data_IF_832194519207
#
_entry.id   IF_832194519207
#
_cell.length_a   1.000
_cell.length_b   1.000
_cell.length_c   1.000
_cell.angle_alpha   90.00
_cell.angle_beta   90.00
_cell.angle_gamma   90.00
#
_symmetry.space_group_name_H-M   'P 1'
#
loop_
_entity.id
_entity.type
_entity.pdbx_description
1 polymer ?
#
# COMPACT_ATOMS: atom_id res chain seq x y z
N UNK A 1 69.11 -81.68 37.78
CA UNK A 1 69.64 -81.17 36.65
C UNK A 1 68.49 -81.02 35.49
N UNK A 2 68.11 -79.47 35.37
CA UNK A 2 66.83 -79.26 34.44
C UNK A 2 65.14 -79.73 34.37
N UNK A 3 65.03 -78.69 34.83
CA UNK A 3 63.39 -78.33 34.76
C UNK A 3 63.40 -77.37 33.27
N UNK A 4 62.18 -78.71 32.80
CA UNK A 4 61.52 -78.42 31.57
C UNK A 4 60.17 -77.64 31.93
N UNK A 5 60.07 -76.43 31.40
CA UNK A 5 58.78 -75.56 32.33
C UNK A 5 57.30 -76.29 31.33
N UNK A 6 56.13 -75.84 31.33
CA UNK A 6 55.30 -76.30 30.72
C UNK A 6 54.47 -75.11 30.61
N UNK A 7 54.38 -74.77 29.05
CA UNK A 7 53.52 -73.66 28.40
C UNK A 7 52.45 -72.67 29.17
N UNK A 8 52.57 -71.14 29.82
CA UNK A 8 51.55 -70.62 30.35
C UNK A 8 50.45 -70.20 29.83
N UNK A 9 49.18 -70.75 29.78
CA UNK A 9 48.01 -70.74 29.55
C UNK A 9 47.00 -69.72 30.71
N UNK A 10 47.58 -68.51 30.10
CA UNK A 10 46.79 -66.79 30.81
C UNK A 10 45.72 -67.08 29.89
N UNK A 11 44.81 -67.65 29.73
CA UNK A 11 43.16 -67.10 29.34
C UNK A 11 42.33 -67.08 30.31
N UNK A 12 42.63 -67.00 31.85
CA UNK A 12 41.19 -66.14 32.80
C UNK A 12 40.57 -65.13 32.65
N UNK A 13 39.96 -65.15 32.02
CA UNK A 13 39.06 -64.03 31.55
C UNK A 13 38.30 -64.28 32.58
N UNK A 14 39.01 -62.92 33.71
CA UNK A 14 37.69 -62.90 35.03
C UNK A 14 36.98 -61.66 34.62
N UNK A 15 35.22 -62.14 35.23
CA UNK A 15 34.50 -61.31 34.79
C UNK A 15 34.54 -60.01 35.41
N UNK A 16 35.10 -59.33 34.78
CA UNK A 16 35.17 -57.52 35.96
C UNK A 16 33.23 -57.60 36.10
N UNK A 17 32.94 -58.09 37.13
CA UNK A 17 31.32 -57.71 37.65
C UNK A 17 31.49 -56.23 38.05
N UNK A 18 32.62 -55.80 38.29
CA UNK A 18 32.78 -54.10 39.25
C UNK A 18 32.82 -52.93 38.41
N UNK A 19 31.76 -51.91 38.65
CA UNK A 19 31.78 -50.83 37.86
C UNK A 19 31.09 -50.74 36.92
N UNK A 20 29.91 -51.52 35.93
CA UNK A 20 29.42 -50.68 34.86
C UNK A 20 28.12 -50.23 35.13
N UNK A 21 27.80 -49.49 36.37
CA UNK A 21 26.33 -48.53 35.90
C UNK A 21 26.63 -47.66 37.51
N UNK A 22 27.36 -46.09 36.41
CA UNK A 22 27.08 -45.13 37.29
C UNK A 22 27.38 -43.94 36.34
N UNK A 23 27.71 -43.77 35.53
CA UNK A 23 28.09 -42.35 34.78
C UNK A 23 27.72 -42.12 33.65
N UNK A 24 26.17 -42.03 32.82
CA UNK A 24 26.04 -41.61 31.76
C UNK A 24 24.33 -41.28 31.66
N UNK A 25 24.65 -40.41 32.88
CA UNK A 25 23.16 -39.88 32.94
C UNK A 25 23.06 -38.12 32.96
N UNK A 26 24.43 -37.71 33.03
CA UNK A 26 24.86 -36.29 33.41
C UNK A 26 25.49 -35.65 31.78
N UNK A 27 25.62 -36.32 30.87
CA UNK A 27 25.73 -35.46 29.36
C UNK A 27 24.67 -35.50 28.52
N UNK A 28 23.81 -36.15 28.96
CA UNK A 28 22.37 -35.54 27.69
C UNK A 28 21.39 -34.56 28.96
N UNK A 29 21.50 -34.81 30.04
CA UNK A 29 20.39 -33.37 30.52
C UNK A 29 21.04 -32.12 29.97
N UNK A 30 22.18 -31.79 30.13
CA UNK A 30 23.11 -30.76 29.70
C UNK A 30 22.68 -30.17 28.17
N UNK A 31 22.78 -31.23 26.78
CA UNK A 31 22.53 -30.96 25.77
C UNK A 31 21.42 -30.19 25.71
N UNK A 32 20.08 -31.07 26.01
CA UNK A 32 18.52 -30.73 26.61
C UNK A 32 18.27 -29.39 27.20
N UNK A 33 19.09 -29.07 28.18
CA UNK A 33 18.52 -27.77 28.76
C UNK A 33 19.39 -26.59 27.86
N UNK A 34 20.48 -26.79 26.73
CA UNK A 34 21.11 -25.81 26.07
C UNK A 34 20.18 -25.42 24.65
N UNK A 35 19.50 -26.55 24.18
CA UNK A 35 18.66 -26.56 23.33
C UNK A 35 17.20 -25.84 23.36
N UNK A 36 16.32 -26.06 24.77
CA UNK A 36 15.78 -25.19 25.61
C UNK A 36 16.00 -23.87 25.38
N UNK A 37 17.32 -23.40 26.15
CA UNK A 37 17.86 -22.08 26.24
C UNK A 37 17.65 -21.29 25.19
N UNK A 38 18.45 -21.88 24.39
CA UNK A 38 18.54 -21.52 22.96
C UNK A 38 17.07 -21.46 22.20
N UNK A 39 16.13 -21.96 21.77
CA UNK A 39 15.07 -22.24 21.60
C UNK A 39 13.89 -20.99 22.03
N UNK A 40 14.30 -20.84 23.35
CA UNK A 40 13.46 -19.50 23.92
C UNK A 40 14.13 -18.05 23.79
N UNK A 41 15.71 -18.42 23.50
CA UNK A 41 16.14 -17.08 22.93
C UNK A 41 15.87 -16.72 21.56
N UNK A 42 15.90 -17.80 20.48
CA UNK A 42 15.42 -17.32 19.59
C UNK A 42 13.55 -17.03 19.07
N UNK A 43 13.26 -17.63 19.69
CA UNK A 43 11.52 -17.42 19.98
C UNK A 43 11.48 -15.51 20.66
N UNK A 44 12.13 -15.22 21.10
CA UNK A 44 12.82 -14.13 22.21
C UNK A 44 12.83 -13.09 21.01
N UNK A 45 14.02 -13.20 20.36
CA UNK A 45 14.65 -12.31 19.21
C UNK A 45 13.68 -12.53 18.03
N UNK A 46 12.82 -13.33 17.55
CA UNK A 46 11.52 -13.15 16.98
C UNK A 46 10.47 -12.49 17.21
N UNK A 47 10.10 -12.75 18.24
CA UNK A 47 9.28 -11.98 18.81
C UNK A 47 9.14 -10.25 19.16
N UNK A 48 10.78 -10.03 19.96
CA UNK A 48 11.41 -8.64 19.52
C UNK A 48 11.59 -7.83 17.76
N UNK A 49 12.15 -8.69 17.14
CA UNK A 49 12.04 -8.28 15.94
C UNK A 49 10.88 -8.01 15.15
N UNK A 50 9.80 -9.03 15.65
CA UNK A 50 8.03 -8.56 15.20
C UNK A 50 7.40 -6.85 15.50
N UNK A 51 7.99 -6.58 16.55
CA UNK A 51 7.64 -5.60 17.23
C UNK A 51 8.44 -4.09 16.54
N UNK A 52 9.89 -4.19 15.75
CA UNK A 52 9.98 -3.39 15.30
C UNK A 52 9.23 -3.18 13.78
N UNK A 53 9.07 -4.10 13.31
CA UNK A 53 8.42 -3.93 12.02
C UNK A 53 6.56 -3.73 12.10
N UNK A 54 6.28 -4.10 13.49
CA UNK A 54 4.95 -3.51 13.47
C UNK A 54 4.39 -1.71 13.60
N UNK A 55 6.03 -0.80 14.30
CA UNK A 55 5.76 0.22 14.38
C UNK A 55 6.30 0.60 12.89
N UNK A 56 6.85 0.49 12.27
CA UNK A 56 6.97 0.65 10.91
C UNK A 56 5.62 0.54 9.74
N UNK A 57 5.08 -0.59 9.68
CA UNK A 57 3.47 -0.47 9.47
C UNK A 57 2.67 0.20 9.77
N UNK A 58 2.84 0.50 11.36
CA UNK A 58 1.91 1.76 11.67
C UNK A 58 2.11 2.86 10.97
N UNK A 59 3.07 3.64 11.04
CA UNK A 59 3.58 4.66 10.44
C UNK A 59 3.12 4.69 9.00
N UNK A 60 3.65 3.86 7.60
CA UNK A 60 3.27 3.64 6.64
C UNK A 60 1.89 3.75 6.74
N UNK A 61 0.50 3.10 7.52
CA UNK A 61 -0.52 2.84 7.72
C UNK A 61 -1.14 4.45 7.24
N UNK A 62 -0.27 5.39 8.49
CA UNK A 62 -0.73 6.90 8.16
C UNK A 62 0.08 7.52 6.88
N UNK A 63 0.65 7.37 6.34
CA UNK A 63 1.04 7.80 5.24
C UNK A 63 0.39 7.74 4.06
N UNK A 64 -0.16 6.06 3.88
CA UNK A 64 -0.89 5.59 3.20
C UNK A 64 -2.33 6.44 3.10
N UNK A 65 -2.68 6.97 4.37
CA UNK A 65 -4.01 7.34 4.61
C UNK A 65 -3.78 8.66 4.01
N UNK A 66 -2.68 9.32 4.45
CA UNK A 66 -2.62 10.73 4.06
C UNK A 66 -2.46 11.51 2.67
N UNK A 67 -1.68 9.85 1.68
CA UNK A 67 -2.12 10.29 0.39
C UNK A 67 -2.92 10.12 -0.33
N UNK A 68 -4.22 8.95 0.45
CA UNK A 68 -5.16 8.66 -0.32
C UNK A 68 -6.11 9.70 0.03
N UNK A 69 -6.06 10.31 1.15
CA UNK A 69 -6.62 11.79 1.12
C UNK A 69 -6.86 12.77 0.13
N UNK A 70 -5.25 12.98 0.48
CA UNK A 70 -4.81 14.16 -0.98
C UNK A 70 -5.34 13.86 -1.88
N UNK A 71 -5.26 12.61 -2.35
CA UNK A 71 -5.92 12.06 -3.63
C UNK A 71 -7.14 12.43 -3.73
N UNK A 72 -7.99 11.91 -2.75
CA UNK A 72 -9.38 12.38 -2.69
C UNK A 72 -9.79 13.84 -3.01
N UNK A 73 -8.58 14.41 -2.63
CA UNK A 73 -9.01 15.87 -2.15
C UNK A 73 -8.69 16.36 -3.60
N UNK A 74 -7.37 16.23 -3.76
CA UNK A 74 -7.42 16.07 -5.22
C UNK A 74 -8.03 16.00 -6.79
N UNK A 75 -8.47 14.77 -6.32
CA UNK A 75 -10.18 14.76 -7.03
C UNK A 75 -11.23 15.31 -6.72
N UNK A 76 -11.37 15.52 -6.11
CA UNK A 76 -12.91 16.88 -5.62
C UNK A 76 -12.45 17.94 -6.27
N UNK A 77 -10.91 18.40 -6.29
CA UNK A 77 -10.89 19.82 -6.01
C UNK A 77 -10.40 19.93 -7.57
N UNK A 78 -9.94 18.72 -8.61
CA UNK A 78 -10.32 18.61 -10.05
C UNK A 78 -11.46 18.60 -10.82
N UNK A 79 -12.64 17.65 -10.06
CA UNK A 79 -14.00 17.66 -10.19
C UNK A 79 -14.31 19.43 -10.13
N UNK A 80 -14.23 19.95 -9.33
CA UNK A 80 -14.83 21.03 -8.96
C UNK A 80 -14.20 22.60 -9.97
N UNK A 81 -13.26 22.05 -10.09
CA UNK A 81 -12.54 23.01 -11.45
C UNK A 81 -13.26 22.55 -12.41
N UNK A 82 -12.45 21.44 -12.91
CA UNK A 82 -13.50 20.83 -14.56
C UNK A 82 -14.60 21.41 -14.81
N UNK A 83 -15.44 21.25 -13.74
CA UNK A 83 -16.90 21.75 -13.35
C UNK A 83 -17.11 23.18 -13.75
N UNK A 84 -16.45 23.96 -13.56
CA UNK A 84 -16.21 25.22 -13.82
C UNK A 84 -14.83 25.49 -14.89
N UNK A 85 -13.84 24.50 -15.45
CA UNK A 85 -13.37 24.59 -16.60
C UNK A 85 -13.05 24.40 -17.70
N UNK A 86 -14.26 23.79 -18.23
CA UNK A 86 -15.28 24.17 -19.40
C UNK A 86 -15.24 25.55 -20.07
N UNK A 87 -15.03 26.34 -18.80
CA UNK A 87 -15.20 27.83 -18.78
C UNK A 87 -13.77 28.69 -18.85
N UNK A 88 -13.25 28.15 -18.26
CA UNK A 88 -11.50 28.47 -17.58
C UNK A 88 -10.36 28.12 -17.88
N UNK A 89 -10.41 27.06 -18.66
CA UNK A 89 -9.60 26.19 -20.01
C UNK A 89 -9.69 27.36 -21.30
N UNK A 90 -9.95 28.23 -21.49
CA UNK A 90 -9.98 29.33 -22.03
C UNK A 90 -8.62 28.91 -22.74
N UNK A 91 -8.65 28.08 -24.24
CA UNK A 91 -7.66 28.41 -25.19
C UNK A 91 -8.08 30.09 -25.59
N UNK A 92 -6.92 30.97 -25.20
CA UNK A 92 -6.74 31.99 -25.00
C UNK A 92 -6.89 32.48 -26.22
N UNK A 93 -7.94 33.16 -26.74
CA UNK A 93 -8.80 33.68 -27.85
C UNK A 93 -7.76 34.47 -28.35
N UNK A 94 -6.66 34.22 -28.62
CA UNK A 94 -5.43 35.21 -28.46
C UNK A 94 -5.69 36.06 -30.25
N UNK A 95 -6.96 35.34 -30.98
CA UNK A 95 -7.28 36.62 -31.88
C UNK A 95 -8.62 36.52 -31.82
N UNK A 96 -9.04 37.98 -32.30
CA UNK A 96 -10.40 38.59 -32.58
C UNK A 96 -11.30 37.17 -33.35
N UNK A 97 -12.09 36.32 -32.82
CA UNK A 97 -13.32 35.46 -32.99
C UNK A 97 -15.04 35.78 -32.80
N UNK A 98 -15.78 34.77 -33.13
CA UNK A 98 -17.18 34.74 -33.36
C UNK A 98 -17.12 33.80 -32.11
N UNK A 99 -18.17 34.02 -31.35
CA UNK A 99 -18.69 33.07 -30.33
C UNK A 99 -19.90 32.38 -31.02
N UNK A 100 -20.06 30.91 -30.91
CA UNK A 100 -20.58 29.98 -31.50
C UNK A 100 -21.56 29.32 -30.31
N UNK A 101 -22.76 29.54 -30.03
CA UNK A 101 -23.89 29.30 -29.08
C UNK A 101 -24.94 28.18 -29.54
N UNK A 102 -25.10 27.01 -29.56
CA UNK A 102 -26.02 26.22 -29.63
C UNK A 102 -27.25 25.81 -28.76
N UNK A 103 -28.21 26.19 -28.51
CA UNK A 103 -29.47 25.96 -28.43
C UNK A 103 -30.33 24.52 -28.37
N UNK A 104 -30.12 23.76 -28.31
CA UNK A 104 -31.10 22.53 -29.03
C UNK A 104 -32.33 22.36 -27.53
N UNK A 105 -33.09 21.81 -28.32
CA UNK A 105 -34.49 21.56 -27.55
C UNK A 105 -35.14 22.60 -27.24
N UNK A 106 -36.30 21.52 -26.19
CA UNK A 106 -37.80 22.74 -25.49
C UNK A 106 -36.76 23.89 -24.70
N UNK A 107 -36.91 24.83 -24.84
CA UNK A 107 -37.00 26.27 -23.90
C UNK A 107 -37.76 26.25 -22.60
N UNK A 108 -37.52 25.66 -21.74
CA UNK A 108 -38.92 25.21 -20.96
C UNK A 108 -37.78 25.72 -19.22
N UNK A 109 -38.45 26.11 -18.10
CA UNK A 109 -37.74 26.07 -17.07
C UNK A 109 -37.08 24.85 -16.26
N UNK A 110 -36.00 24.09 -15.95
CA UNK A 110 -35.83 22.97 -15.93
C UNK A 110 -35.14 22.17 -17.07
N UNK A 111 -35.02 22.75 -18.07
CA UNK A 111 -34.62 22.24 -19.13
C UNK A 111 -33.53 22.72 -19.69
N UNK A 112 -32.28 21.90 -19.88
CA UNK A 112 -30.92 22.39 -20.61
C UNK A 112 -30.84 23.55 -21.41
N UNK A 113 -32.04 24.26 -21.99
CA UNK A 113 -31.93 25.12 -22.94
C UNK A 113 -32.92 25.98 -22.06
N UNK A 114 -32.75 25.97 -20.62
CA UNK A 114 -33.57 27.00 -19.75
C UNK A 114 -33.08 28.18 -20.15
N UNK A 115 -33.21 29.44 -19.55
CA UNK A 115 -33.25 30.63 -19.62
C UNK A 115 -31.90 30.92 -18.75
N UNK A 116 -32.36 29.87 -17.49
CA UNK A 116 -31.28 30.08 -16.23
C UNK A 116 -29.38 29.14 -16.92
N UNK A 117 -29.84 28.66 -17.34
CA UNK A 117 -28.46 28.07 -18.25
C UNK A 117 -28.22 29.01 -19.42
N UNK A 118 -28.63 29.64 -20.30
CA UNK A 118 -28.16 30.26 -21.23
C UNK A 118 -27.71 31.50 -21.18
N UNK A 119 -28.57 32.62 -20.00
CA UNK A 119 -28.45 34.21 -19.73
C UNK A 119 -26.66 34.15 -19.56
N UNK A 120 -26.26 33.22 -18.34
CA UNK A 120 -24.77 33.32 -17.81
C UNK A 120 -23.51 32.91 -19.13
N UNK A 121 -24.20 31.94 -20.17
CA UNK A 121 -23.40 32.01 -21.28
C UNK A 121 -23.23 33.12 -22.26
N UNK A 122 -24.68 33.37 -22.61
CA UNK A 122 -24.08 34.95 -23.23
C UNK A 122 -23.33 36.28 -22.27
N UNK A 123 -23.70 36.03 -21.22
CA UNK A 123 -22.69 37.38 -20.35
C UNK A 123 -21.74 37.52 -20.33
N UNK A 124 -20.98 35.96 -20.50
CA UNK A 124 -19.58 35.83 -20.54
C UNK A 124 -19.16 36.01 -22.04
N UNK A 125 -19.80 35.43 -22.96
CA UNK A 125 -19.35 35.75 -24.37
C UNK A 125 -19.01 37.31 -24.36
N UNK A 126 -20.25 38.24 -23.71
CA UNK A 126 -20.05 39.72 -24.18
C UNK A 126 -19.06 40.10 -23.53
N UNK A 127 -18.83 39.28 -22.37
CA UNK A 127 -17.74 40.28 -21.01
C UNK A 127 -16.14 39.39 -22.22
N UNK A 128 -16.48 38.76 -22.78
CA UNK A 128 -14.82 38.74 -23.44
C UNK A 128 -14.73 39.88 -24.35
N UNK A 129 -13.69 40.28 -24.41
CA UNK A 129 -12.82 41.41 -25.46
C UNK A 129 -12.72 41.02 -26.51
N UNK A 130 -12.36 39.88 -27.21
CA UNK A 130 -11.67 38.72 -28.35
C UNK A 130 -13.08 38.42 -29.02
N UNK A 131 -13.99 38.45 -28.33
CA UNK A 131 -15.76 37.89 -28.90
C UNK A 131 -15.70 39.28 -29.99
N UNK A 132 -16.22 39.13 -31.33
CA UNK A 132 -16.66 40.52 -31.97
C UNK A 132 -17.56 40.06 -32.58
N UNK A 133 -18.25 39.63 -32.70
CA UNK A 133 -19.81 38.60 -32.17
C UNK A 133 -20.07 37.10 -32.01
N UNK A 134 -21.67 37.32 -32.19
CA UNK A 134 -22.15 35.88 -31.72
C UNK A 134 -23.11 35.23 -32.40
N UNK A 135 -22.72 34.08 -32.75
CA UNK A 135 -23.55 33.35 -34.02
C UNK A 135 -24.19 32.40 -32.58
N UNK A 136 -25.24 32.67 -32.69
CA UNK A 136 -27.05 31.77 -31.68
C UNK A 136 -27.28 31.08 -33.20
N UNK A 137 -27.20 29.49 -32.63
CA UNK A 137 -27.49 28.50 -33.18
C UNK A 137 -28.79 27.44 -32.54
N UNK A 138 -30.17 28.18 -33.23
CA UNK A 138 -31.35 28.04 -32.23
C UNK A 138 -32.02 26.48 -33.52
N UNK A 139 -31.50 25.51 -32.54
CA UNK A 139 -33.00 24.08 -33.01
C UNK A 139 -33.96 24.07 -32.05
N UNK A 140 -34.70 24.75 -31.43
CA UNK A 140 -36.19 24.54 -30.83
C UNK A 140 -37.59 24.50 -31.18
N UNK A 141 -37.91 23.98 -30.76
CA UNK A 141 -39.42 23.41 -31.35
C UNK A 141 -40.19 25.09 -30.94
N UNK A 142 -40.14 25.95 -30.15
CA UNK A 142 -40.44 26.90 -29.79
C UNK A 142 -39.75 27.69 -28.01
#
# INVERSE_FOLDING_TARGET
MSTAQPPNDDLRIEPNLGAATAQHTNASEKTASSDDAWAREALLDLARQGLKEQRSARRWRVFFRLISLAVVIWIIAWVSLSGDLDDEQGAVIKQPSAGIIDISGVIAAGQEASAEEIIPVLEKAFKNTQIKGIVLRMNTPG
#
